data_IF_175938634027
#
_entry.id   IF_175938634027
#
_cell.length_a   1.000
_cell.length_b   1.000
_cell.length_c   1.000
_cell.angle_alpha   90.00
_cell.angle_beta   90.00
_cell.angle_gamma   90.00
#
_symmetry.space_group_name_H-M   'P 1'
#
loop_
_entity.id
_entity.type
_entity.pdbx_description
1 polymer ?
#
# COMPACT_ATOMS: atom_id res chain seq x y z
N UNK A 1 -2.70 14.65 3.87
CA UNK A 1 -2.87 13.90 2.93
C UNK A 1 -3.35 12.81 2.98
N UNK A 2 -4.94 12.43 2.78
CA UNK A 2 -5.90 11.91 3.47
C UNK A 2 -5.12 10.47 3.24
N UNK A 3 -5.53 9.36 4.22
CA UNK A 3 -6.10 8.33 4.41
C UNK A 3 -6.93 7.39 3.16
N UNK A 4 -5.91 6.62 2.91
CA UNK A 4 -6.81 5.60 1.49
C UNK A 4 -7.82 4.41 2.64
N UNK A 5 -8.71 5.20 3.68
CA UNK A 5 -9.60 4.83 4.06
C UNK A 5 -10.63 4.56 2.74
N UNK A 6 -10.97 3.06 2.41
CA UNK A 6 -11.60 2.53 1.52
C UNK A 6 -13.12 3.09 2.56
N UNK A 7 -14.33 3.48 2.03
CA UNK A 7 -15.69 4.12 2.36
C UNK A 7 -16.48 3.38 1.42
N UNK A 8 -16.02 3.59 0.60
CA UNK A 8 -16.85 2.02 -0.48
C UNK A 8 -16.25 1.16 -1.57
N UNK A 9 -16.87 -0.18 -0.87
CA UNK A 9 -16.53 -1.04 -2.22
C UNK A 9 -15.84 -0.13 -3.55
N UNK A 10 -16.72 0.24 -4.18
CA UNK A 10 -16.54 0.68 -5.08
C UNK A 10 -14.86 1.52 -5.50
N UNK A 11 -14.32 1.89 -4.19
CA UNK A 11 -13.18 2.41 -4.71
C UNK A 11 -12.22 1.18 -4.54
N UNK A 12 -12.21 -0.40 -4.27
CA UNK A 12 -11.56 -1.39 -4.04
C UNK A 12 -11.46 -1.70 -5.56
N UNK A 13 -9.98 -2.33 -5.61
CA UNK A 13 -9.62 -3.35 -6.79
C UNK A 13 -10.27 -4.62 -7.11
N UNK A 14 -10.77 -5.17 -8.18
CA UNK A 14 -11.51 -6.52 -8.28
C UNK A 14 -10.75 -7.48 -7.33
N UNK A 15 -9.43 -7.33 -6.92
CA UNK A 15 -8.13 -8.22 -6.60
C UNK A 15 -8.56 -8.01 -4.90
N UNK A 16 -8.57 -6.92 -4.67
CA UNK A 16 -9.49 -6.69 -3.26
C UNK A 16 -10.38 -6.89 -2.64
N UNK A 17 -11.53 -6.76 -3.33
CA UNK A 17 -12.94 -7.15 -3.46
C UNK A 17 -12.95 -9.32 -3.23
N UNK A 18 -12.05 -9.91 -4.11
CA UNK A 18 -11.93 -11.57 -4.18
C UNK A 18 -11.17 -11.57 -2.96
N UNK A 19 -10.26 -10.88 -2.23
CA UNK A 19 -9.39 -11.93 -1.08
C UNK A 19 -10.24 -11.74 0.19
N UNK A 20 -11.06 -10.21 -0.44
CA UNK A 20 -11.80 -10.07 0.80
C UNK A 20 -12.91 -11.28 1.14
N UNK A 21 -13.35 -11.72 -0.07
CA UNK A 21 -14.51 -12.52 -0.19
C UNK A 21 -13.77 -13.78 0.28
N UNK A 22 -12.62 -14.22 0.23
CA UNK A 22 -12.19 -15.12 0.48
C UNK A 22 -12.35 -15.47 2.21
N UNK A 23 -12.02 -14.45 2.79
CA UNK A 23 -12.06 -14.24 4.32
C UNK A 23 -13.13 -14.19 4.70
N UNK A 24 -14.47 -13.58 3.96
CA UNK A 24 -15.80 -13.99 4.22
C UNK A 24 -16.26 -15.19 4.20
N UNK A 25 -15.98 -15.79 3.29
CA UNK A 25 -16.14 -17.57 3.60
C UNK A 25 -15.72 -18.16 4.58
N UNK A 26 -14.86 -17.73 4.88
CA UNK A 26 -14.00 -18.04 6.21
C UNK A 26 -14.93 -17.83 7.65
N UNK A 27 -15.33 -17.21 7.76
CA UNK A 27 -16.23 -16.75 8.73
C UNK A 27 -17.62 -16.88 8.63
N UNK A 28 -18.48 -17.15 7.51
CA UNK A 28 -19.11 -17.18 7.29
C UNK A 28 -19.90 -18.21 8.01
N UNK A 29 -19.67 -19.22 8.17
CA UNK A 29 -20.05 -20.26 9.07
C UNK A 29 -20.41 -20.18 10.08
N UNK A 30 -19.63 -19.18 10.90
CA UNK A 30 -19.65 -18.55 12.49
C UNK A 30 -20.52 -17.49 12.46
N UNK A 31 -21.30 -16.59 11.16
CA UNK A 31 -22.49 -15.56 11.08
C UNK A 31 -23.35 -16.26 11.13
N UNK A 32 -23.55 -17.56 10.36
CA UNK A 32 -24.43 -18.41 10.33
C UNK A 32 -25.26 -19.38 11.30
N UNK A 33 -24.10 -18.93 12.53
CA UNK A 33 -24.04 -19.54 13.99
C UNK A 33 -23.70 -21.54 13.53
N UNK A 34 -23.30 -21.42 12.45
CA UNK A 34 -23.03 -23.35 12.27
C UNK A 34 -21.90 -23.73 12.62
N UNK A 35 -21.01 -22.94 13.07
CA UNK A 35 -19.71 -23.54 13.33
C UNK A 35 -19.05 -22.33 14.37
N UNK A 36 -18.55 -22.78 15.88
CA UNK A 36 -17.49 -21.96 16.66
C UNK A 36 -16.10 -21.31 15.60
N UNK A 37 -15.93 -20.34 16.32
CA UNK A 37 -14.72 -19.79 15.87
C UNK A 37 -13.14 -21.08 15.98
N UNK A 38 -13.57 -21.78 16.91
CA UNK A 38 -12.62 -23.22 17.57
C UNK A 38 -12.49 -23.98 16.04
N UNK A 39 -13.60 -24.32 15.88
CA UNK A 39 -14.06 -25.39 14.57
C UNK A 39 -13.22 -24.83 13.30
N UNK A 40 -13.62 -23.53 13.28
CA UNK A 40 -13.41 -22.83 11.79
C UNK A 40 -11.29 -22.37 12.03
N UNK A 41 -11.11 -22.24 13.21
CA UNK A 41 -9.62 -22.44 13.53
C UNK A 41 -8.63 -23.95 13.04
N UNK A 42 -9.59 -24.29 13.81
CA UNK A 42 -9.05 -26.11 13.30
C UNK A 42 -9.16 -26.58 11.89
N UNK A 43 -10.16 -26.10 11.58
CA UNK A 43 -10.50 -26.49 10.07
C UNK A 43 -9.10 -25.69 8.91
N UNK A 44 -8.84 -24.23 9.06
CA UNK A 44 -8.60 -23.73 8.29
C UNK A 44 -6.38 -23.35 8.32
N UNK A 45 -6.67 -24.02 9.99
CA UNK A 45 -4.97 -23.45 10.20
C UNK A 45 -5.09 -22.23 10.70
N UNK A 46 -6.17 -20.96 10.63
CA UNK A 46 -5.73 -19.58 10.93
C UNK A 46 -6.17 -19.64 12.38
N UNK A 47 -5.58 -18.94 13.18
CA UNK A 47 -5.06 -18.55 14.38
C UNK A 47 -6.34 -17.92 14.88
N UNK A 48 -7.08 -18.25 16.20
CA UNK A 48 -8.48 -17.65 17.04
C UNK A 48 -8.78 -16.33 16.65
N UNK A 49 -7.18 -15.64 16.96
CA UNK A 49 -7.29 -14.01 16.85
C UNK A 49 -7.73 -13.81 15.84
N UNK A 50 -7.32 -13.92 14.37
CA UNK A 50 -7.12 -13.63 13.07
C UNK A 50 -8.41 -13.62 12.88
N UNK A 51 -9.41 -15.07 13.23
CA UNK A 51 -10.91 -15.32 12.77
C UNK A 51 -11.50 -14.19 13.82
N UNK A 52 -11.41 -13.91 14.55
CA UNK A 52 -11.95 -13.26 15.95
C UNK A 52 -12.13 -11.17 14.97
N UNK A 53 -11.12 -11.49 14.73
CA UNK A 53 -10.54 -9.98 14.01
C UNK A 53 -11.26 -9.74 12.38
N UNK A 54 -11.36 -10.77 11.92
CA UNK A 54 -12.03 -10.45 10.84
C UNK A 54 -13.63 -10.48 11.35
N UNK A 55 -13.74 -11.44 12.03
CA UNK A 55 -15.65 -10.95 12.40
C UNK A 55 -15.98 -10.00 12.96
N UNK A 56 -15.00 -9.22 13.91
CA UNK A 56 -15.19 -7.94 14.29
C UNK A 56 -14.83 -6.76 13.42
N UNK A 57 -14.03 -7.00 11.76
CA UNK A 57 -14.61 -5.93 10.94
C UNK A 57 -15.45 -5.78 10.12
N UNK A 58 -15.93 -7.44 9.59
CA UNK A 58 -17.00 -7.32 9.15
C UNK A 58 -18.19 -6.84 9.77
N UNK A 59 -18.70 -7.58 10.84
CA UNK A 59 -19.41 -6.83 11.76
C UNK A 59 -19.53 -5.07 12.09
N UNK A 60 -18.46 -4.70 12.17
CA UNK A 60 -18.24 -3.06 11.75
C UNK A 60 -18.46 -2.58 10.36
N UNK A 61 -18.14 -3.43 9.37
CA UNK A 61 -18.09 -2.39 8.32
C UNK A 61 -18.41 -3.10 6.86
N UNK A 62 -18.93 -4.53 7.48
CA UNK A 62 -19.32 -5.63 6.26
C UNK A 62 -17.98 -6.03 5.59
N UNK A 63 -18.45 -6.45 4.27
CA UNK A 63 -16.86 -6.94 3.55
C UNK A 63 -16.02 -5.64 3.15
N UNK A 64 -16.16 -4.74 3.25
CA UNK A 64 -15.26 -3.22 3.35
C UNK A 64 -14.27 -3.32 4.44
N UNK A 65 -14.75 -4.12 5.72
CA UNK A 65 -13.82 -4.35 6.59
C UNK A 65 -13.05 -5.50 6.48
N UNK A 66 -13.18 -6.43 5.79
CA UNK A 66 -12.61 -7.58 5.00
C UNK A 66 -11.38 -7.42 4.18
N UNK A 67 -11.67 -6.04 3.55
CA UNK A 67 -10.43 -5.33 2.83
C UNK A 67 -9.20 -5.25 3.42
N UNK A 68 -8.01 -5.45 3.13
CA UNK A 68 -7.14 -5.22 2.98
C UNK A 68 -6.51 -3.63 2.95
N UNK A 69 -6.17 -2.60 4.16
CA UNK A 69 -6.09 -1.39 4.15
C UNK A 69 -4.42 -1.44 3.66
N UNK A 70 -4.34 -0.44 2.77
CA UNK A 70 -2.96 0.39 2.37
C UNK A 70 -1.97 0.62 3.41
N UNK A 71 -0.50 -0.17 3.11
CA UNK A 71 -0.17 0.55 4.60
C UNK A 71 0.18 2.43 4.83
N UNK A 72 -0.52 2.56 5.58
CA UNK A 72 0.19 4.32 5.82
C UNK A 72 1.31 4.78 5.25
N UNK A 73 2.51 4.26 5.11
CA UNK A 73 3.42 4.69 4.86
C UNK A 73 4.04 3.84 3.18
N UNK A 74 2.77 3.83 2.77
CA UNK A 74 3.13 3.08 1.09
C UNK A 74 2.74 4.19 0.27
N UNK A 75 4.14 4.23 -0.34
CA UNK A 75 3.91 5.53 -1.37
C UNK A 75 4.74 6.83 -0.87
N UNK A 76 4.47 6.56 0.57
CA UNK A 76 5.15 7.85 0.96
C UNK A 76 6.64 7.95 1.09
N UNK A 77 7.16 8.91 0.02
CA UNK A 77 8.99 8.88 0.68
C UNK A 77 9.42 9.54 1.27
N UNK A 78 10.28 8.97 2.68
CA UNK A 78 11.22 9.84 3.42
C UNK A 78 12.12 10.83 2.66
N UNK A 79 11.63 11.53 1.75
CA UNK A 79 12.33 12.86 0.92
C UNK A 79 11.72 13.85 0.56
N UNK A 80 12.22 14.75 0.97
CA UNK A 80 11.89 16.51 0.90
C UNK A 80 11.40 16.58 -0.35
N UNK A 81 10.13 17.65 -0.51
CA UNK A 81 9.18 18.11 -1.57
C UNK A 81 10.21 18.55 -2.06
N UNK A 82 11.32 19.53 -2.39
CA UNK A 82 12.42 19.84 -2.98
C UNK A 82 13.59 19.01 -3.45
N UNK A 83 13.52 18.16 -2.92
CA UNK A 83 14.38 16.53 -3.29
C UNK A 83 13.44 15.95 -4.64
N UNK A 84 12.15 15.54 -4.07
CA UNK A 84 11.49 14.76 -5.17
C UNK A 84 11.19 15.50 -6.17
N UNK A 85 11.00 17.50 -6.30
CA UNK A 85 11.05 18.32 -7.29
C UNK A 85 12.40 18.00 -8.66
N UNK A 86 13.36 18.21 -7.67
CA UNK A 86 14.54 18.03 -8.46
C UNK A 86 14.72 16.20 -9.27
N UNK A 87 14.23 15.33 -8.42
CA UNK A 87 14.19 13.99 -9.22
C UNK A 87 13.23 14.22 -10.40
N UNK A 88 12.24 15.05 -10.29
CA UNK A 88 11.15 15.25 -11.35
C UNK A 88 11.82 15.81 -12.48
N UNK A 89 12.42 17.26 -12.52
CA UNK A 89 13.37 17.98 -13.16
C UNK A 89 14.50 17.12 -13.67
N UNK A 90 15.46 16.44 -13.17
CA UNK A 90 16.40 15.84 -13.72
C UNK A 90 15.69 14.31 -14.93
N UNK A 91 15.07 14.01 -14.49
CA UNK A 91 13.85 13.06 -15.37
C UNK A 91 13.44 13.67 -16.57
N UNK A 92 12.78 14.92 -16.01
CA UNK A 92 12.10 15.82 -17.39
C UNK A 92 12.96 15.76 -18.39
N UNK A 93 14.11 16.68 -18.00
CA UNK A 93 14.98 17.23 -18.65
C UNK A 93 16.12 15.97 -20.02
N UNK A 94 16.00 14.81 -19.23
CA UNK A 94 16.57 13.91 -20.01
C UNK A 94 16.13 12.43 -20.07
N UNK A 95 14.86 12.67 -20.70
CA UNK A 95 14.09 11.73 -21.57
C UNK A 95 14.73 10.27 -21.17
N UNK A 96 16.35 9.54 -21.46
CA UNK A 96 16.80 8.55 -21.98
C UNK A 96 18.09 8.53 -20.65
N UNK A 97 17.43 9.04 -19.64
CA UNK A 97 18.93 9.10 -18.35
C UNK A 97 18.64 8.03 -17.75
N UNK A 98 19.56 7.27 -17.53
CA UNK A 98 19.61 5.48 -16.56
C UNK A 98 18.98 6.38 -15.25
N UNK A 99 18.42 5.75 -14.26
CA UNK A 99 17.78 5.91 -12.53
C UNK A 99 19.45 5.62 -12.06
N UNK A 100 20.32 5.08 -12.33
CA UNK A 100 22.05 5.37 -11.55
C UNK A 100 22.61 6.80 -12.13
N UNK A 101 22.09 7.51 -12.83
CA UNK A 101 22.96 8.58 -13.20
C UNK A 101 22.32 9.56 -12.60
N UNK A 102 20.31 9.47 -12.59
CA UNK A 102 19.91 10.55 -11.85
C UNK A 102 20.16 10.39 -10.03
N UNK A 103 20.19 9.24 -9.88
CA UNK A 103 20.94 8.96 -8.50
C UNK A 103 22.14 9.41 -8.18
N UNK A 104 22.91 9.38 -8.79
CA UNK A 104 24.65 9.89 -8.79
C UNK A 104 24.50 11.73 -9.07
N UNK A 105 23.05 12.15 -9.73
CA UNK A 105 23.47 13.70 -10.00
C UNK A 105 22.80 14.45 -8.54
N UNK A 106 21.98 13.21 -8.31
CA UNK A 106 20.65 13.72 -7.03
C UNK A 106 21.71 13.99 -5.92
N UNK A 107 22.59 12.60 -5.91
CA UNK A 107 23.92 12.87 -4.61
C UNK A 107 24.42 14.00 -4.46
N UNK A 108 25.05 14.59 -5.97
CA UNK A 108 25.90 15.65 -5.87
C UNK A 108 24.81 16.89 -5.69
N UNK A 109 23.81 17.29 -5.70
CA UNK A 109 23.00 18.29 -5.77
C UNK A 109 22.61 18.24 -4.30
N UNK A 110 22.20 17.00 -3.34
CA UNK A 110 21.76 17.10 -2.01
C UNK A 110 23.03 17.72 -1.28
N UNK A 111 24.60 17.01 -1.66
CA UNK A 111 25.79 17.31 -0.71
C UNK A 111 25.74 19.32 -0.89
N UNK A 112 25.74 19.45 -2.15
CA UNK A 112 25.58 20.93 -2.30
C UNK A 112 24.82 21.88 -1.31
N UNK A 113 23.44 20.85 -1.22
CA UNK A 113 22.33 22.00 -1.00
C UNK A 113 21.91 21.53 1.02
N UNK A 114 22.86 21.07 1.45
CA UNK A 114 22.90 19.89 2.66
C UNK A 114 21.75 19.35 3.03
N UNK A 115 20.90 18.67 1.82
CA UNK A 115 19.89 17.68 2.08
C UNK A 115 20.21 16.81 2.33
N UNK A 116 19.13 16.18 2.78
CA UNK A 116 19.62 14.20 3.08
C UNK A 116 19.28 13.57 1.70
N UNK A 117 20.21 12.78 1.40
CA UNK A 117 20.28 11.56 0.16
C UNK A 117 19.53 11.10 0.01
N UNK A 118 18.36 10.57 -0.69
CA UNK A 118 17.39 10.00 -1.18
C UNK A 118 18.60 8.18 -1.07
N UNK A 119 17.81 6.84 -1.46
CA UNK A 119 18.32 5.77 -1.54
C UNK A 119 18.01 5.79 -3.21
N UNK A 120 18.77 5.00 -3.67
CA UNK A 120 18.66 4.49 -5.39
C UNK A 120 17.01 3.93 -5.03
N UNK A 121 16.57 2.90 -4.14
CA UNK A 121 15.30 2.95 -4.29
C UNK A 121 14.08 3.52 -4.55
N UNK A 122 14.52 4.74 -3.79
CA UNK A 122 13.72 5.79 -3.25
C UNK A 122 13.41 6.11 -4.86
N UNK A 123 14.69 6.97 -5.45
CA UNK A 123 14.52 7.51 -6.78
C UNK A 123 14.17 6.87 -7.59
N UNK A 124 14.03 5.48 -7.81
CA UNK A 124 13.32 4.27 -8.78
C UNK A 124 11.77 4.26 -8.35
N UNK A 125 11.27 4.26 -6.98
CA UNK A 125 9.96 4.08 -6.85
C UNK A 125 9.55 5.35 -7.08
N UNK A 126 9.84 6.40 -6.68
CA UNK A 126 9.59 7.84 -6.93
C UNK A 126 9.25 7.73 -8.54
N UNK A 127 10.23 7.60 -9.67
CA UNK A 127 10.19 7.43 -11.41
C UNK A 127 9.11 7.31 -11.67
N UNK A 128 9.15 5.41 -10.76
CA UNK A 128 7.79 4.52 -11.16
C UNK A 128 6.38 5.23 -11.05
N UNK A 129 6.23 5.97 -9.97
CA UNK A 129 4.98 6.55 -9.74
C UNK A 129 4.55 7.67 -10.25
N UNK A 130 5.97 8.42 -10.95
CA UNK A 130 5.57 9.55 -12.25
C UNK A 130 4.35 9.41 -13.00
N UNK A 131 3.26 10.17 -13.35
CA UNK A 131 2.60 9.90 -14.41
C UNK A 131 3.09 10.03 -15.78
N UNK A 132 2.82 9.03 -16.56
CA UNK A 132 3.35 9.08 -18.12
C UNK A 132 2.97 10.02 -18.47
N UNK A 133 1.54 10.74 -18.42
CA UNK A 133 1.18 11.46 -19.23
C UNK A 133 1.04 12.99 -18.84
N UNK A 134 2.39 14.01 -19.18
CA UNK A 134 2.84 15.93 -19.21
C UNK A 134 2.82 15.93 -20.50
#
# INVERSE_FOLDING_TARGET
>A
MDKKHYHSLTQCTEQQLEDAYKKYKIIFPYLENEKTVQQISEETKLSIRIIQYWICKFKENGLLGLVRKERSDYGKFKISDLVQQQIQNIHLEHKNISISSIHRRLKKWCEENALTEPSYYQVWSFIRNIPKNL
#
